data_IF_384136372182
#
_entry.id   IF_384136372182
#
_cell.length_a   1.000
_cell.length_b   1.000
_cell.length_c   1.000
_cell.angle_alpha   90.00
_cell.angle_beta   90.00
_cell.angle_gamma   90.00
#
_symmetry.space_group_name_H-M   'P 1'
#
loop_
_entity.id
_entity.type
_entity.pdbx_description
1 polymer ?
#
# COMPACT_ATOMS: atom_id res chain seq x y z
N UNK A 1 12.16 -13.16 12.56
CA UNK A 1 13.51 -13.22 10.95
C UNK A 1 12.76 -12.43 9.96
N UNK A 2 13.81 -11.31 9.57
CA UNK A 2 13.32 -10.74 8.60
C UNK A 2 13.73 -11.41 7.23
N UNK A 3 12.57 -11.18 6.43
CA UNK A 3 12.40 -11.98 4.90
C UNK A 3 13.07 -10.70 3.84
N UNK A 4 14.25 -10.55 3.48
CA UNK A 4 14.97 -9.77 2.28
C UNK A 4 15.11 -10.67 1.56
N UNK A 5 14.29 -11.69 1.18
CA UNK A 5 14.32 -12.08 -0.38
C UNK A 5 13.15 -13.31 -0.37
N UNK A 6 12.14 -12.98 -1.12
CA UNK A 6 10.83 -14.23 -0.94
C UNK A 6 10.87 -15.00 -2.27
N UNK A 7 12.08 -15.05 -2.98
CA UNK A 7 11.83 -15.86 -4.19
C UNK A 7 11.88 -17.39 -3.35
N UNK A 8 12.48 -17.94 -2.43
CA UNK A 8 12.10 -18.77 -1.45
C UNK A 8 10.37 -19.01 -1.93
N UNK A 9 9.37 -18.18 -1.40
CA UNK A 9 8.22 -18.23 -1.24
C UNK A 9 7.40 -18.45 -2.53
N UNK A 10 8.10 -17.27 -3.80
CA UNK A 10 7.42 -17.26 -4.92
C UNK A 10 8.40 -17.26 -6.22
N UNK A 11 7.58 -18.57 -6.43
CA UNK A 11 8.26 -18.70 -8.28
C UNK A 11 7.63 -18.10 -9.08
N UNK A 12 7.80 -16.84 -10.24
CA UNK A 12 7.52 -16.16 -10.84
C UNK A 12 7.28 -17.52 -12.28
N UNK A 13 6.03 -17.35 -13.30
CA UNK A 13 5.81 -18.50 -14.06
C UNK A 13 6.60 -17.80 -15.35
N UNK A 14 7.16 -16.30 -15.70
CA UNK A 14 7.89 -15.82 -16.69
C UNK A 14 8.71 -14.85 -15.86
N UNK A 15 10.10 -14.31 -16.58
CA UNK A 15 10.87 -13.39 -16.23
C UNK A 15 10.01 -12.25 -15.97
N UNK A 16 10.72 -11.69 -14.69
CA UNK A 16 10.02 -10.55 -14.13
C UNK A 16 11.42 -9.84 -13.14
N UNK A 17 11.31 -8.39 -13.09
CA UNK A 17 12.30 -7.69 -12.29
C UNK A 17 11.83 -8.63 -10.83
N UNK A 18 12.98 -8.87 -10.03
CA UNK A 18 13.20 -9.09 -9.15
C UNK A 18 12.18 -8.04 -7.60
N UNK A 19 11.89 -7.13 -8.06
CA UNK A 19 11.15 -5.75 -7.37
C UNK A 19 9.80 -6.64 -6.44
N UNK A 20 9.16 -7.16 -8.20
CA UNK A 20 8.21 -7.68 -8.00
C UNK A 20 7.84 -8.95 -6.78
N UNK A 21 8.95 -9.74 -7.05
CA UNK A 21 8.79 -10.90 -6.39
C UNK A 21 8.64 -10.60 -4.92
N UNK A 22 9.72 -9.65 -4.60
CA UNK A 22 10.35 -9.31 -3.15
C UNK A 22 9.16 -8.19 -2.89
N UNK A 23 8.16 -7.11 -3.65
CA UNK A 23 7.22 -6.46 -2.87
C UNK A 23 6.43 -7.93 -2.01
N UNK A 24 6.76 -7.36 -0.68
CA UNK A 24 4.74 -8.07 0.25
C UNK A 24 4.96 -6.82 1.44
N UNK A 25 3.66 -7.78 1.60
CA UNK A 25 3.39 -6.67 3.21
C UNK A 25 3.18 -7.62 4.02
N UNK A 26 4.20 -7.56 4.86
CA UNK A 26 4.85 -7.96 6.17
C UNK A 26 4.07 -6.94 6.92
N UNK A 27 3.49 -7.35 8.35
CA UNK A 27 2.93 -6.37 9.90
C UNK A 27 3.69 -6.45 10.48
N UNK A 28 4.99 -7.09 10.72
CA UNK A 28 6.19 -6.73 11.61
C UNK A 28 6.64 -5.15 11.02
N UNK A 29 6.50 -4.66 11.68
CA UNK A 29 6.90 -2.95 10.99
C UNK A 29 8.93 -2.70 12.89
N UNK A 30 10.17 -2.30 12.12
CA UNK A 30 10.53 -1.73 12.86
C UNK A 30 10.33 0.06 13.45
N UNK A 31 10.59 0.32 14.40
CA UNK A 31 10.12 1.57 15.60
C UNK A 31 10.84 2.44 14.33
N UNK A 32 12.29 1.89 13.58
CA UNK A 32 13.11 3.07 12.83
C UNK A 32 12.28 3.95 11.59
N UNK A 33 13.40 5.12 12.44
CA UNK A 33 12.39 6.37 11.51
C UNK A 33 13.21 6.49 9.87
N UNK A 34 12.20 6.66 8.96
CA UNK A 34 12.08 6.23 7.51
C UNK A 34 12.70 7.85 7.13
N UNK A 35 14.30 8.31 6.87
CA UNK A 35 14.85 9.40 6.15
C UNK A 35 13.55 9.88 5.56
N UNK A 36 13.80 11.35 5.31
CA UNK A 36 12.93 11.99 4.28
C UNK A 36 13.21 12.19 3.09
N UNK A 37 14.26 12.09 2.52
CA UNK A 37 14.70 11.94 1.06
C UNK A 37 14.11 10.27 0.58
N UNK A 38 14.37 9.46 1.80
CA UNK A 38 13.79 8.15 1.08
C UNK A 38 12.22 8.34 0.95
N UNK A 39 11.30 8.90 1.71
CA UNK A 39 10.47 8.66 2.24
C UNK A 39 9.88 9.86 1.01
N UNK A 40 10.00 10.92 0.43
CA UNK A 40 10.04 11.87 -0.38
C UNK A 40 10.53 10.94 -1.95
N UNK A 41 11.35 10.08 -1.78
CA UNK A 41 11.91 9.52 -2.96
C UNK A 41 10.79 8.57 -3.51
N UNK A 42 9.52 7.44 -2.50
CA UNK A 42 8.83 6.60 -2.94
C UNK A 42 7.57 7.52 -3.41
N UNK A 43 7.29 8.57 -2.71
CA UNK A 43 5.95 9.79 -3.09
C UNK A 43 6.28 10.31 -4.26
N UNK A 44 7.93 10.93 -5.15
CA UNK A 44 8.37 10.87 -6.39
C UNK A 44 7.92 10.00 -7.25
N UNK A 45 8.07 8.62 -6.84
CA UNK A 45 8.02 7.58 -8.28
C UNK A 45 6.18 7.17 -8.19
N UNK A 46 5.55 7.34 -7.29
CA UNK A 46 3.79 7.47 -6.85
C UNK A 46 3.67 8.45 -8.49
N UNK A 47 3.87 9.53 -8.31
CA UNK A 47 4.20 11.13 -8.58
C UNK A 47 3.89 10.69 -10.73
N UNK A 48 4.86 9.55 -10.85
CA UNK A 48 5.17 9.50 -11.96
C UNK A 48 4.32 8.13 -12.66
N UNK A 49 2.81 7.48 -11.72
CA UNK A 49 2.38 6.88 -12.42
C UNK A 49 1.26 7.48 -13.42
N UNK A 50 1.17 6.47 -14.63
CA UNK A 50 -0.12 7.20 -15.84
C UNK A 50 -1.88 7.57 -14.96
N UNK A 51 -2.33 8.21 -15.52
CA UNK A 51 -3.88 8.61 -15.06
C UNK A 51 -4.32 9.24 -16.17
N UNK A 52 -5.77 8.97 -16.58
CA UNK A 52 -6.81 9.44 -17.63
C UNK A 52 -6.31 10.75 -17.92
N UNK A 53 -5.99 11.29 -19.15
CA UNK A 53 -6.15 12.79 -18.81
C UNK A 53 -5.00 13.44 -18.30
N UNK A 54 -4.16 12.85 -17.63
CA UNK A 54 -2.81 13.37 -16.72
C UNK A 54 -3.52 13.94 -15.54
N UNK A 55 -4.80 13.79 -15.09
CA UNK A 55 -5.76 13.62 -14.21
C UNK A 55 -5.03 13.98 -12.84
N UNK A 56 -4.31 12.59 -12.27
CA UNK A 56 -3.52 12.77 -10.97
C UNK A 56 -3.95 12.96 -10.34
N UNK A 57 -5.16 12.33 -9.78
CA UNK A 57 -6.31 12.33 -9.40
C UNK A 57 -6.19 11.57 -7.63
N UNK A 58 -4.31 10.90 -7.48
CA UNK A 58 -3.78 10.56 -5.89
C UNK A 58 -3.89 12.07 -5.01
N UNK A 59 -3.89 11.64 -3.58
CA UNK A 59 -3.62 12.99 -2.58
C UNK A 59 -3.08 11.65 -1.48
N UNK A 60 -2.17 12.22 -0.86
CA UNK A 60 -1.73 11.34 0.27
C UNK A 60 -1.67 12.35 1.67
N UNK A 61 -2.19 11.81 2.69
CA UNK A 61 -2.26 12.19 4.17
C UNK A 61 -1.54 11.39 4.69
N UNK A 62 0.10 12.17 4.97
CA UNK A 62 1.25 11.59 5.83
C UNK A 62 1.14 11.78 7.56
N UNK A 63 1.22 10.53 8.33
CA UNK A 63 1.04 10.70 10.26
C UNK A 63 2.85 10.13 10.24
N UNK A 64 3.78 11.27 10.38
CA UNK A 64 5.29 10.59 10.45
C UNK A 64 5.42 11.11 12.02
N UNK A 65 5.06 12.16 12.66
CA UNK A 65 4.54 12.45 14.09
C UNK A 65 3.96 11.65 14.96
N UNK A 66 4.51 11.18 16.12
CA UNK A 66 3.49 10.55 16.84
C UNK A 66 1.82 10.90 17.29
N UNK A 67 2.35 12.31 17.57
CA UNK A 67 1.05 13.32 17.32
C UNK A 67 -0.06 13.09 16.57
N UNK A 68 0.77 13.03 14.91
CA UNK A 68 0.28 13.03 13.71
C UNK A 68 -0.70 11.06 14.11
N UNK A 69 0.42 10.21 14.10
CA UNK A 69 0.13 9.39 14.30
C UNK A 69 -1.36 8.69 15.14
N UNK A 70 -1.48 8.97 16.26
CA UNK A 70 -2.02 9.55 17.39
C UNK A 70 -3.76 9.84 17.00
N UNK A 71 -3.81 10.66 16.11
CA UNK A 71 -5.00 11.36 15.47
C UNK A 71 -5.31 10.22 14.36
N UNK A 72 -4.42 9.13 13.77
CA UNK A 72 -4.59 7.65 12.74
C UNK A 72 -5.02 6.72 13.15
N UNK A 73 -4.32 6.23 14.84
CA UNK A 73 -4.94 5.58 15.65
C UNK A 73 -6.27 5.49 16.12
N UNK A 74 -6.73 6.35 16.08
CA UNK A 74 -8.58 7.13 16.64
C UNK A 74 -9.50 6.61 15.65
N UNK A 75 -9.33 5.93 14.13
CA UNK A 75 -10.13 5.29 13.41
C UNK A 75 -9.59 4.10 13.05
N UNK A 76 -8.19 3.65 12.93
CA UNK A 76 -7.69 1.74 12.35
C UNK A 76 -8.74 1.50 13.66
N UNK A 77 -8.85 0.17 13.00
CA UNK A 77 -9.89 -1.03 13.77
C UNK A 77 -8.76 -1.50 14.90
N UNK A 78 -8.75 -1.70 16.31
CA UNK A 78 -8.44 -2.62 17.09
C UNK A 78 -7.37 -3.62 16.78
N UNK A 79 -7.97 -4.68 15.87
CA UNK A 79 -6.67 -5.60 15.17
C UNK A 79 -5.69 -4.72 14.57
N UNK A 80 -6.27 -3.92 13.54
CA UNK A 80 -5.14 -3.77 12.80
C UNK A 80 -3.82 -2.65 13.88
N UNK A 81 -4.26 -2.40 14.92
CA UNK A 81 -3.33 -1.07 16.12
C UNK A 81 -2.71 -2.53 16.69
N UNK A 82 -3.08 -3.54 16.50
CA UNK A 82 -2.00 -4.45 17.44
C UNK A 82 -0.83 -4.80 16.13
N UNK A 83 -0.69 -4.27 15.05
CA UNK A 83 0.79 -4.23 14.35
C UNK A 83 1.08 -3.05 13.73
N UNK A 84 0.16 -2.40 13.80
CA UNK A 84 0.11 -1.17 12.76
C UNK A 84 1.25 0.08 13.54
N UNK A 85 1.09 -0.02 14.28
CA UNK A 85 1.49 1.10 15.94
C UNK A 85 2.98 1.09 16.05
N UNK A 86 3.85 -0.18 15.03
CA UNK A 86 5.28 -0.06 15.48
C UNK A 86 5.50 0.72 14.05
N UNK A 87 5.28 0.75 12.92
CA UNK A 87 5.18 1.60 11.81
C UNK A 87 5.66 2.95 12.12
N UNK A 88 6.76 3.59 11.94
CA UNK A 88 6.84 4.88 11.78
C UNK A 88 6.02 6.03 10.73
N UNK A 89 5.50 5.15 9.71
CA UNK A 89 5.04 6.28 9.09
C UNK A 89 3.52 5.39 8.50
N UNK A 90 2.45 6.49 8.93
CA UNK A 90 0.85 5.91 8.07
C UNK A 90 0.83 7.25 6.86
N UNK A 91 0.27 5.97 6.16
CA UNK A 91 -0.37 7.41 4.47
C UNK A 91 -1.77 6.79 4.44
N UNK A 92 -2.56 7.94 4.31
CA UNK A 92 -4.49 7.94 3.76
C UNK A 92 -3.72 7.93 2.39
N UNK A 93 -4.54 6.97 1.27
CA UNK A 93 -4.21 6.97 0.02
C UNK A 93 -5.81 7.85 -0.33
N UNK A 94 -6.00 8.83 -0.76
CA UNK A 94 -7.25 9.31 -1.52
C UNK A 94 -7.28 9.78 -3.45
N UNK A 95 -8.56 9.78 -3.97
CA UNK A 95 -8.87 9.96 -4.79
C UNK A 95 -9.26 10.72 -5.41
N UNK A 96 -9.34 11.61 -6.15
CA UNK A 96 -10.37 12.95 -6.19
C UNK A 96 -11.38 12.29 -7.17
N UNK A 97 -12.36 12.31 -6.65
CA UNK A 97 -13.41 11.84 -8.10
C UNK A 97 -14.08 13.12 -8.88
N UNK A 98 -13.59 13.67 -9.23
CA UNK A 98 -14.60 14.85 -9.99
C UNK A 98 -13.41 15.65 -10.60
N UNK A 99 -13.09 16.01 -12.01
CA UNK A 99 -12.01 16.88 -12.41
C UNK A 99 -12.88 18.19 -13.28
N UNK A 100 -12.00 18.68 -13.79
CA UNK A 100 -12.48 20.21 -14.50
C UNK A 100 -13.26 19.53 -15.87
N UNK A 101 -13.18 18.20 -16.13
CA UNK A 101 -14.12 17.25 -16.88
C UNK A 101 -15.39 16.81 -16.80
N UNK A 102 -15.70 16.71 -15.53
CA UNK A 102 -16.82 16.43 -14.73
C UNK A 102 -16.48 14.98 -13.71
N UNK A 103 -16.66 14.13 -13.68
CA UNK A 103 -16.69 12.58 -12.92
C UNK A 103 -15.57 12.24 -13.54
N UNK A 104 -14.40 11.87 -12.79
CA UNK A 104 -13.40 11.27 -13.02
C UNK A 104 -13.40 9.83 -12.97
N UNK A 105 -13.84 8.54 -13.79
CA UNK A 105 -14.66 7.29 -13.59
C UNK A 105 -13.24 6.32 -13.55
N UNK A 106 -11.83 6.66 -13.79
CA UNK A 106 -10.87 6.32 -13.39
C UNK A 106 -9.94 6.40 -12.31
N UNK A 107 -10.29 7.82 -11.43
CA UNK A 107 -9.98 7.94 -10.22
C UNK A 107 -9.22 6.90 -9.41
N UNK A 108 -10.32 5.81 -9.20
CA UNK A 108 -9.62 5.05 -8.09
C UNK A 108 -8.49 3.96 -8.82
N UNK A 109 -8.44 3.65 -10.55
CA UNK A 109 -7.73 2.67 -11.08
C UNK A 109 -6.34 3.47 -11.10
N UNK A 110 -6.64 4.58 -11.55
CA UNK A 110 -5.57 5.22 -11.71
C UNK A 110 -4.29 5.31 -9.90
N UNK A 111 -5.38 5.69 -9.09
CA UNK A 111 -4.58 5.98 -7.96
C UNK A 111 -4.18 4.76 -7.77
N UNK A 112 -4.65 3.77 -7.83
CA UNK A 112 -3.88 2.03 -7.68
C UNK A 112 -2.68 1.88 -7.94
N UNK A 113 -2.57 2.39 -9.44
CA UNK A 113 -0.74 2.44 -9.86
C UNK A 113 -0.43 3.38 -9.34
N UNK A 114 -0.47 4.69 -8.68
CA UNK A 114 0.33 5.18 -8.05
C UNK A 114 0.81 4.66 -6.85
N UNK A 115 -0.33 3.75 -6.00
CA UNK A 115 -0.04 3.00 -4.89
C UNK A 115 1.31 1.89 -5.40
N UNK A 116 0.91 1.31 -6.51
CA UNK A 116 1.64 0.65 -7.02
C UNK A 116 3.28 0.62 -6.79
N UNK A 117 3.42 2.11 -7.90
CA UNK A 117 4.42 3.00 -7.61
C UNK A 117 5.72 3.08 -6.70
N UNK A 118 4.90 3.41 -6.19
CA UNK A 118 4.96 4.10 -4.21
C UNK A 118 5.83 2.43 -3.80
N UNK A 119 4.90 1.61 -3.61
CA UNK A 119 5.22 0.12 -3.30
C UNK A 119 6.59 -0.55 -3.98
N UNK A 120 6.26 -0.62 -4.89
CA UNK A 120 7.99 -0.89 -5.66
C UNK A 120 8.74 -0.03 -4.89
N UNK A 121 8.81 1.28 -5.54
CA UNK A 121 10.05 2.73 -4.80
C UNK A 121 10.32 2.13 -3.50
N UNK A 122 9.69 2.17 -2.54
CA UNK A 122 9.54 1.81 -0.87
C UNK A 122 10.43 0.30 -1.23
N UNK A 123 9.65 -0.85 -2.07
CA UNK A 123 10.67 -2.01 -1.96
C UNK A 123 12.45 -1.45 -2.71
N UNK A 124 12.76 -1.34 -3.16
CA UNK A 124 14.02 -0.74 -3.65
C UNK A 124 15.04 0.30 -2.76
N UNK A 125 14.46 0.66 -2.04
CA UNK A 125 14.92 1.44 -1.04
C UNK A 125 14.70 0.78 0.65
N UNK A 126 14.46 -0.59 0.74
CA UNK A 126 14.74 -1.51 1.62
C UNK A 126 13.34 -0.89 2.65
N UNK A 127 12.16 -0.60 2.09
CA UNK A 127 11.12 -0.34 2.78
C UNK A 127 10.44 -1.70 2.91
N UNK A 128 9.38 -1.77 3.85
CA UNK A 128 7.93 -2.17 3.73
C UNK A 128 6.50 -1.83 3.64
N UNK A 129 5.55 -1.90 3.11
CA UNK A 129 4.25 -1.31 2.89
C UNK A 129 3.22 -2.53 3.26
N UNK A 130 2.38 -1.73 3.78
CA UNK A 130 1.09 -2.55 3.84
C UNK A 130 -0.23 -1.96 4.25
N UNK A 131 -0.49 -1.71 3.12
CA UNK A 131 -1.88 -1.14 2.49
C UNK A 131 -3.45 -2.18 3.35
N UNK A 132 -3.84 -1.31 3.94
CA UNK A 132 -5.27 -1.72 4.65
C UNK A 132 -6.52 -0.89 5.01
N UNK A 133 -7.87 -1.47 4.93
CA UNK A 133 -8.81 -1.36 4.67
C UNK A 133 -9.91 -1.64 6.19
N UNK A 134 -9.01 -1.81 7.13
CA UNK A 134 -9.53 -2.21 8.02
C UNK A 134 -9.42 -0.93 9.21
N UNK A 135 -10.34 0.17 8.62
CA UNK A 135 -10.84 1.59 9.33
C UNK A 135 -12.09 1.93 9.51
N UNK A 136 -12.25 2.81 9.94
CA UNK A 136 -13.68 3.62 9.91
C UNK A 136 -13.58 4.46 8.90
N UNK A 137 -14.32 4.64 7.67
CA UNK A 137 -13.93 5.65 6.86
C UNK A 137 -14.42 6.81 6.94
N UNK A 138 -15.61 6.79 7.54
CA UNK A 138 -16.13 8.18 7.87
C UNK A 138 -15.28 9.04 9.08
N UNK A 139 -14.99 8.50 10.32
CA UNK A 139 -13.97 8.92 10.91
C UNK A 139 -13.14 9.16 10.68
N UNK A 140 -12.38 8.37 9.42
CA UNK A 140 -11.08 9.06 9.23
C UNK A 140 -10.89 10.89 7.78
N UNK A 141 -12.71 10.47 7.60
CA UNK A 141 -13.08 11.81 6.69
C UNK A 141 -12.95 13.28 7.84
N UNK A 142 -13.56 12.86 9.03
CA UNK A 142 -14.14 13.63 9.98
C UNK A 142 -12.84 14.49 10.36
N UNK A 143 -11.90 13.66 10.88
CA UNK A 143 -11.21 13.60 12.01
C UNK A 143 -9.65 14.65 10.84
N UNK A 144 -9.99 13.87 9.53
CA UNK A 144 -9.05 14.41 8.75
C UNK A 144 -9.17 15.85 7.99
N UNK A 145 -10.38 16.32 8.06
CA UNK A 145 -11.08 16.96 7.16
C UNK A 145 -10.73 16.80 5.78
N UNK A 146 -11.76 15.57 5.35
CA UNK A 146 -11.29 15.16 3.72
C UNK A 146 -12.45 15.52 3.13
N UNK A 147 -12.40 16.62 2.16
CA UNK A 147 -13.54 16.74 1.13
C UNK A 147 -14.45 15.73 1.30
N UNK A 148 -15.63 15.80 0.51
CA UNK A 148 -16.45 15.22 -0.03
C UNK A 148 -16.16 14.44 -1.99
N UNK A 149 -15.31 15.44 -2.23
CA UNK A 149 -14.74 15.30 -3.55
C UNK A 149 -14.14 14.21 -3.57
N UNK A 150 -13.09 13.74 -2.41
CA UNK A 150 -12.13 13.07 -2.67
C UNK A 150 -12.99 11.37 -2.00
N UNK A 151 -12.12 10.34 -2.25
CA UNK A 151 -12.79 9.05 -1.81
C UNK A 151 -11.53 8.90 -1.06
N UNK A 152 -12.15 8.09 -0.02
CA UNK A 152 -10.55 7.29 1.09
C UNK A 152 -10.10 5.52 -0.17
N UNK A 153 -9.11 5.28 -0.23
CA UNK A 153 -8.89 4.28 -0.83
C UNK A 153 -8.45 3.53 0.31
N UNK A 154 -7.19 3.80 0.71
CA UNK A 154 -6.67 2.91 1.86
C UNK A 154 -5.79 3.20 2.61
N UNK A 155 -5.46 2.80 3.78
CA UNK A 155 -4.27 3.10 4.83
C UNK A 155 -3.04 2.50 4.53
N UNK A 156 -2.45 2.91 4.57
CA UNK A 156 -0.64 2.27 4.52
C UNK A 156 0.06 2.20 5.42
N UNK A 157 0.61 1.68 5.80
CA UNK A 157 1.95 1.09 6.88
C UNK A 157 2.67 1.11 6.62
N UNK A 158 4.10 2.05 6.52
CA UNK A 158 5.25 1.84 6.14
C UNK A 158 6.71 2.20 6.90
N UNK A 159 7.90 1.42 6.29
CA UNK A 159 8.74 1.42 7.62
C UNK A 159 9.85 0.12 6.99
N UNK A 160 10.86 0.37 8.15
CA UNK A 160 11.61 -1.11 7.36
C UNK A 160 11.17 -2.30 8.45
N UNK A 161 10.89 -3.41 7.72
CA UNK A 161 10.76 -4.61 8.27
C UNK A 161 11.24 -4.69 10.03
N UNK A 162 10.28 -5.51 10.29
CA UNK A 162 10.83 -5.56 11.95
C UNK A 162 11.02 -6.91 12.28
N UNK A 163 11.07 -7.41 13.44
CA UNK A 163 11.25 -9.19 13.52
C UNK A 163 9.25 -9.77 13.93
N UNK A 164 9.42 -10.98 13.05
CA UNK A 164 8.25 -11.91 12.92
C UNK A 164 7.79 -12.08 14.71
N UNK A 165 8.57 -11.87 15.17
CA UNK A 165 8.85 -13.02 17.07
C UNK A 165 7.59 -11.86 17.88
N UNK A 166 7.70 -10.39 17.51
CA UNK A 166 7.18 -8.81 17.53
C UNK A 166 6.01 -8.83 17.69
N UNK A 167 5.06 -9.78 16.58
CA UNK A 167 3.80 -9.69 16.61
C UNK A 167 3.22 -10.64 17.32
N UNK A 168 1.93 -9.89 17.33
CA UNK A 168 0.77 -11.27 18.38
C UNK A 168 1.10 -12.89 17.19
N UNK A 169 1.10 -13.99 18.11
CA UNK A 169 1.12 -15.31 18.03
C UNK A 169 0.52 -15.60 16.93
N UNK A 170 -0.85 -15.37 16.56
CA UNK A 170 -1.66 -15.72 15.98
C UNK A 170 -1.52 -14.62 14.40
N UNK A 171 -0.68 -13.53 14.19
CA UNK A 171 0.09 -13.40 13.40
C UNK A 171 1.58 -13.40 12.72
N UNK A 172 2.03 -14.03 13.68
CA UNK A 172 3.35 -14.84 13.59
C UNK A 172 3.29 -16.20 12.44
N UNK A 173 2.40 -16.77 12.46
CA UNK A 173 2.35 -17.78 11.31
C UNK A 173 2.10 -17.37 9.86
N UNK A 174 0.90 -16.45 9.89
CA UNK A 174 1.21 -15.77 8.23
C UNK A 174 1.98 -14.90 8.12
N UNK A 175 2.75 -14.41 8.58
CA UNK A 175 4.20 -13.53 8.26
C UNK A 175 4.90 -14.08 7.44
N UNK A 176 4.76 -14.09 6.64
CA UNK A 176 5.56 -15.02 5.42
C UNK A 176 4.98 -14.04 3.83
N UNK A 177 5.86 -13.96 2.55
CA UNK A 177 5.56 -13.82 1.56
C UNK A 177 4.23 -14.90 0.66
N UNK A 178 3.20 -14.76 0.32
CA UNK A 178 2.30 -15.58 -0.53
C UNK A 178 2.52 -15.58 -1.63
N UNK A 179 2.33 -16.63 -2.23
CA UNK A 179 2.16 -17.04 -4.41
C UNK A 179 1.09 -15.94 -4.72
N UNK A 180 1.06 -16.57 -5.93
CA UNK A 180 0.07 -15.44 -6.66
C UNK A 180 -0.89 -17.13 -7.13
N UNK A 181 -2.15 -16.74 -7.86
CA UNK A 181 -2.52 -17.12 -8.91
C UNK A 181 -1.94 -17.83 -10.11
N UNK A 182 -1.98 -19.10 -10.92
CA UNK A 182 -1.67 -19.12 -11.94
C UNK A 182 -1.67 -18.12 -13.07
N UNK A 183 -1.35 -17.72 -14.21
CA UNK A 183 -1.85 -16.73 -14.90
C UNK A 183 -2.80 -16.72 -15.74
N UNK A 184 -2.88 -18.18 -16.30
CA UNK A 184 -3.91 -18.71 -17.10
C UNK A 184 -5.46 -18.64 -16.13
N UNK A 185 -5.59 -17.90 -15.30
CA UNK A 185 -7.23 -17.92 -14.20
C UNK A 185 -7.50 -16.16 -13.95
N UNK A 186 -6.18 -15.82 -14.72
CA UNK A 186 -5.96 -13.73 -14.74
C UNK A 186 -6.30 -13.48 -16.16
N UNK A 187 -5.76 -13.77 -16.81
CA UNK A 187 -5.66 -13.73 -18.48
C UNK A 187 -6.68 -14.73 -19.21
N UNK A 188 -7.47 -13.94 -19.87
CA UNK A 188 -8.51 -14.18 -21.29
C UNK A 188 -8.19 -13.53 -22.52
N UNK A 189 -8.13 -14.77 -23.40
CA UNK A 189 -8.18 -14.17 -24.83
C UNK A 189 -9.75 -13.97 -25.13
N UNK A 190 -9.87 -12.92 -26.12
CA UNK A 190 -11.31 -12.53 -26.52
C UNK A 190 -12.36 -12.33 -25.65
N UNK A 191 -12.40 -13.11 -24.87
CA UNK A 191 -13.47 -13.34 -24.53
C UNK A 191 -13.54 -13.29 -22.48
N UNK A 192 -14.40 -12.93 -22.06
CA UNK A 192 -13.97 -13.50 -20.39
C UNK A 192 -14.35 -15.54 -20.61
N UNK A 193 -13.01 -15.90 -19.44
CA UNK A 193 -13.62 -17.41 -19.48
C UNK A 193 -12.78 -18.44 -20.79
N UNK A 194 -12.02 -17.49 -21.59
CA UNK A 194 -11.80 -18.21 -22.86
C UNK A 194 -9.98 -17.98 -21.94
N UNK A 195 -9.50 -19.22 -21.82
CA UNK A 195 -8.25 -19.06 -20.80
C UNK A 195 -7.10 -18.46 -22.47
N UNK A 196 -6.24 -17.85 -22.20
CA UNK A 196 -4.65 -17.28 -23.42
C UNK A 196 -3.94 -19.29 -23.11
N UNK A 197 -3.82 -19.78 -24.38
CA UNK A 197 -2.68 -20.53 -24.06
C UNK A 197 -1.78 -20.36 -24.68
#
# INVERSE_FOLDING_TARGET
VIINDAKNYRKPEHEIDDVFINRWSPRSFSEQEVPEDILLSIFEAARWAPSAYNEQPWRFIIARTKEAREKFYSFVSEFNLTWCKKAPVLVLILSKKNSERGENKSHAFDTGAAWGFLALQATKCGLVTHPMTGFHFEKAREVLGIPDDYAIQALVAIGYQGEREDLPSNLQEQEQPKGRRPLGETIFEDTFGNTWK
#
